data_IF_828735291744
#
_entry.id   IF_828735291744
#
_cell.length_a   1.000
_cell.length_b   1.000
_cell.length_c   1.000
_cell.angle_alpha   90.00
_cell.angle_beta   90.00
_cell.angle_gamma   90.00
#
_symmetry.space_group_name_H-M   'P 1'
#
loop_
_entity.id
_entity.type
_entity.pdbx_description
1 polymer ?
#
# COMPACT_ATOMS: atom_id res chain seq x y z
N UNK A 1 11.25 5.04 22.02
CA UNK A 1 11.00 4.63 20.63
C UNK A 1 11.71 3.97 19.84
N UNK A 2 12.96 4.46 19.39
CA UNK A 2 13.98 3.48 18.58
C UNK A 2 14.68 2.72 20.03
N UNK A 3 14.84 3.11 20.95
CA UNK A 3 15.85 1.66 21.72
C UNK A 3 14.80 0.93 22.47
N UNK A 4 13.55 1.26 22.09
CA UNK A 4 11.60 0.35 22.31
C UNK A 4 11.87 -0.30 21.62
N UNK A 5 11.55 -0.36 20.68
CA UNK A 5 11.61 -1.30 19.52
C UNK A 5 12.82 -1.27 18.30
N UNK A 6 13.53 -2.08 18.35
CA UNK A 6 15.31 -2.24 17.83
C UNK A 6 14.77 -2.88 16.77
N UNK A 7 15.17 -2.82 15.29
CA UNK A 7 15.07 -3.45 13.94
C UNK A 7 14.02 -3.08 13.45
N UNK A 8 12.79 -2.42 14.38
CA UNK A 8 11.52 -2.11 13.59
C UNK A 8 11.66 -0.56 12.85
N UNK A 9 10.60 -0.37 11.76
CA UNK A 9 10.18 0.35 10.96
C UNK A 9 9.26 1.71 12.21
N UNK A 10 9.82 2.62 12.48
CA UNK A 10 8.99 3.75 13.33
C UNK A 10 8.17 3.84 12.90
N UNK A 11 6.49 3.78 12.14
CA UNK A 11 5.84 4.43 12.17
C UNK A 11 4.36 5.08 12.98
N UNK A 12 3.54 5.55 12.44
CA UNK A 12 2.53 6.26 13.42
C UNK A 12 1.66 5.45 14.24
N UNK A 13 1.52 4.20 14.35
CA UNK A 13 1.19 3.13 15.13
C UNK A 13 1.96 3.54 16.48
N UNK A 14 3.17 3.31 16.46
CA UNK A 14 4.10 3.71 17.68
C UNK A 14 4.01 4.78 18.24
N UNK A 15 4.05 5.68 17.62
CA UNK A 15 3.21 7.00 18.38
C UNK A 15 1.93 7.37 19.30
N UNK A 16 0.22 6.38 17.90
CA UNK A 16 -0.81 6.23 18.92
C UNK A 16 -0.44 5.48 20.09
N UNK A 17 0.38 4.66 20.49
CA UNK A 17 1.15 3.93 21.47
C UNK A 17 1.38 5.21 22.43
N UNK A 18 2.59 5.91 22.30
CA UNK A 18 3.25 7.05 23.05
C UNK A 18 1.85 7.97 23.42
N UNK A 19 0.85 8.59 22.76
CA UNK A 19 -0.26 9.43 22.91
C UNK A 19 -1.32 8.52 23.98
N UNK A 20 -1.31 7.50 23.73
CA UNK A 20 -2.28 6.45 24.74
C UNK A 20 -1.59 6.80 26.16
N UNK A 21 -0.26 6.34 26.16
CA UNK A 21 0.51 6.00 27.77
C UNK A 21 0.91 7.51 27.97
N UNK A 22 0.82 8.43 27.48
CA UNK A 22 0.68 10.07 27.79
C UNK A 22 -0.43 11.06 27.61
N UNK A 23 -1.41 9.71 28.04
CA UNK A 23 -2.85 10.38 28.68
C UNK A 23 -3.39 11.19 27.57
N UNK A 24 -3.31 11.34 26.56
CA UNK A 24 -3.76 12.22 25.66
C UNK A 24 -4.29 11.77 24.69
N UNK A 25 -4.89 10.41 24.70
CA UNK A 25 -5.48 9.33 23.81
C UNK A 25 -6.03 8.21 24.06
N UNK A 26 -7.29 8.00 24.68
CA UNK A 26 -7.71 6.93 25.08
C UNK A 26 -7.44 5.39 23.96
N UNK A 27 -7.66 5.60 23.04
CA UNK A 27 -7.19 4.25 22.19
C UNK A 27 -6.04 4.33 20.68
N UNK A 28 -5.89 3.19 19.99
CA UNK A 28 -5.14 3.65 18.50
C UNK A 28 -6.25 4.51 18.05
N UNK A 29 -7.19 3.99 17.67
CA UNK A 29 -8.46 4.90 16.95
C UNK A 29 -8.45 6.14 17.19
N UNK A 30 -8.84 6.45 18.48
CA UNK A 30 -8.62 8.18 18.94
C UNK A 30 -7.73 8.90 18.75
N UNK A 31 -6.34 8.15 19.15
CA UNK A 31 -5.18 9.22 18.83
C UNK A 31 -5.23 8.86 17.17
N UNK A 32 -5.18 8.62 16.26
CA UNK A 32 -5.19 8.74 14.98
C UNK A 32 -6.35 10.00 14.47
N UNK A 33 -7.24 10.00 14.99
CA UNK A 33 -8.65 11.12 14.63
C UNK A 33 -8.14 12.21 14.64
N UNK A 34 -7.57 12.42 16.21
CA UNK A 34 -7.26 13.58 17.01
C UNK A 34 -5.68 14.20 16.44
N UNK A 35 -4.89 12.93 16.41
CA UNK A 35 -3.55 14.32 16.58
C UNK A 35 -2.77 12.85 14.74
N UNK A 36 -3.24 12.09 14.32
CA UNK A 36 -2.18 11.17 13.58
C UNK A 36 -2.69 11.20 11.79
N UNK A 37 -3.89 11.63 11.56
CA UNK A 37 -4.14 11.46 10.21
C UNK A 37 -4.57 12.11 9.50
N UNK A 38 -4.66 12.38 8.11
CA UNK A 38 -4.42 13.84 7.07
C UNK A 38 -4.95 14.58 7.61
N UNK A 39 -4.51 16.20 7.66
CA UNK A 39 -5.27 17.26 8.59
C UNK A 39 -5.16 17.45 9.73
N UNK A 40 -4.26 16.63 10.53
CA UNK A 40 -3.98 16.55 12.10
C UNK A 40 -2.91 17.24 12.47
N UNK A 41 -2.58 17.81 13.60
CA UNK A 41 -1.36 18.89 14.01
C UNK A 41 -0.45 18.33 13.87
N UNK A 42 -0.12 16.36 13.65
CA UNK A 42 0.96 15.90 13.90
C UNK A 42 1.36 14.75 13.12
N UNK A 43 0.25 15.13 11.77
CA UNK A 43 0.60 14.90 10.57
C UNK A 43 1.81 14.96 9.65
N UNK A 44 2.71 14.50 9.72
CA UNK A 44 3.25 14.50 8.44
C UNK A 44 2.97 13.86 7.44
N UNK A 45 3.21 14.38 6.23
CA UNK A 45 2.54 13.49 4.44
C UNK A 45 4.05 12.86 4.21
N UNK A 46 3.84 11.54 4.13
CA UNK A 46 4.64 10.83 3.51
C UNK A 46 5.16 11.33 1.93
N UNK A 47 6.14 11.10 1.90
CA UNK A 47 6.07 11.14 -0.04
C UNK A 47 6.69 9.40 -0.34
N UNK A 48 5.56 9.40 -1.30
CA UNK A 48 5.64 8.29 -1.92
C UNK A 48 6.26 8.54 -3.23
N UNK A 49 7.13 7.18 -3.88
CA UNK A 49 7.81 7.26 -5.01
C UNK A 49 6.16 7.02 -6.20
N UNK A 50 6.68 7.74 -7.22
CA UNK A 50 5.62 7.81 -8.34
C UNK A 50 5.89 6.22 -8.82
N UNK A 51 4.47 5.54 -9.88
CA UNK A 51 4.69 4.18 -10.27
C UNK A 51 5.86 4.17 -11.50
N UNK A 52 6.24 5.07 -11.71
CA UNK A 52 7.53 5.42 -13.13
C UNK A 52 8.86 5.25 -12.02
N UNK A 53 9.00 6.01 -10.90
CA UNK A 53 9.95 6.40 -10.04
C UNK A 53 10.01 4.72 -9.32
N UNK A 54 9.69 3.56 -8.64
CA UNK A 54 9.23 2.92 -8.39
C UNK A 54 9.61 1.65 -9.23
N UNK A 55 9.02 1.77 -10.19
CA UNK A 55 9.26 0.97 -11.65
C UNK A 55 10.25 1.06 -12.35
N UNK A 56 11.35 2.31 -12.45
CA UNK A 56 12.75 2.88 -12.60
C UNK A 56 13.62 1.84 -11.60
N UNK A 57 13.27 2.37 -9.97
CA UNK A 57 13.93 1.62 -8.98
C UNK A 57 14.43 0.22 -9.39
N UNK A 58 13.06 -0.33 -8.94
CA UNK A 58 13.25 -1.83 -9.04
C UNK A 58 13.79 -2.56 -10.51
N UNK A 59 13.35 -1.64 -11.21
CA UNK A 59 14.26 -2.65 -12.54
C UNK A 59 15.96 -1.65 -12.44
N UNK A 60 15.99 -0.83 -12.05
CA UNK A 60 17.01 -0.07 -12.22
C UNK A 60 18.64 -1.47 -10.83
N UNK A 61 17.51 -2.29 -10.09
CA UNK A 61 18.31 -3.07 -9.42
C UNK A 61 17.96 -4.04 -10.03
N UNK A 62 17.68 -4.69 -11.19
CA UNK A 62 17.44 -6.46 -11.95
C UNK A 62 16.30 -6.58 -11.41
N UNK A 63 15.51 -6.15 -10.61
CA UNK A 63 13.99 -6.58 -10.31
C UNK A 63 12.77 -6.35 -11.42
N UNK A 64 11.48 -7.27 -10.91
CA UNK A 64 10.49 -6.93 -11.85
C UNK A 64 9.64 -6.58 -11.17
N UNK A 65 8.94 -5.52 -11.63
CA UNK A 65 7.87 -4.90 -10.76
C UNK A 65 6.91 -5.22 -10.77
N UNK A 66 5.77 -5.37 -9.74
CA UNK A 66 4.19 -5.66 -9.65
C UNK A 66 3.06 -4.86 -8.76
N UNK A 67 2.14 -4.59 -9.03
CA UNK A 67 0.97 -3.84 -8.42
C UNK A 67 0.33 -4.28 -7.34
N UNK A 68 0.63 -3.90 -5.96
CA UNK A 68 0.22 -4.70 -4.65
C UNK A 68 -1.26 -4.84 -4.81
N UNK A 69 -2.48 -6.05 -4.56
CA UNK A 69 -3.23 -5.56 -4.13
C UNK A 69 -3.93 -4.17 -3.99
N UNK A 70 -4.30 -4.26 -5.42
CA UNK A 70 -4.95 -2.63 -5.93
C UNK A 70 -6.04 -2.47 -5.50
N UNK A 71 -7.19 -3.14 -4.99
CA UNK A 71 -8.20 -3.12 -4.24
C UNK A 71 -8.19 -2.16 -3.21
N UNK A 72 -7.12 -2.24 -2.52
CA UNK A 72 -6.82 -1.87 -1.20
C UNK A 72 -6.69 -0.55 -0.96
N UNK A 73 -6.50 0.21 -2.90
CA UNK A 73 -6.37 1.95 -2.96
C UNK A 73 -7.54 2.82 -2.86
N UNK A 74 -8.52 1.64 -3.20
CA UNK A 74 -9.91 2.43 -3.29
C UNK A 74 -10.18 3.19 -4.56
N UNK A 75 -9.43 3.11 -5.44
CA UNK A 75 -9.49 3.84 -6.63
C UNK A 75 -11.52 3.25 -7.78
N UNK A 76 -11.75 4.33 -7.95
CA UNK A 76 -12.96 4.23 -8.83
C UNK A 76 -12.27 3.30 -10.17
N UNK A 77 -13.31 3.02 -11.32
CA UNK A 77 -12.90 2.55 -12.33
C UNK A 77 -12.15 3.21 -13.39
N UNK A 78 -12.00 4.87 -13.37
CA UNK A 78 -11.15 5.69 -13.94
C UNK A 78 -9.71 5.95 -13.32
N UNK A 79 -10.03 5.69 -11.83
CA UNK A 79 -8.55 6.02 -11.20
C UNK A 79 -7.54 4.99 -11.42
N UNK A 80 -8.51 3.11 -11.49
CA UNK A 80 -8.20 2.05 -11.80
C UNK A 80 -7.63 2.15 -13.20
N UNK A 81 -8.36 2.52 -13.83
CA UNK A 81 -7.87 2.29 -15.70
C UNK A 81 -6.08 3.40 -15.82
N UNK A 82 -6.29 4.64 -15.35
CA UNK A 82 -5.17 5.79 -15.14
C UNK A 82 -4.39 4.91 -14.67
N UNK A 83 -3.98 3.76 -13.16
CA UNK A 83 -3.14 3.46 -12.78
C UNK A 83 -2.68 1.96 -13.89
N UNK A 84 -3.17 1.54 -14.14
CA UNK A 84 -3.05 0.60 -15.51
C UNK A 84 -2.32 1.17 -16.48
N UNK A 85 -2.81 2.05 -17.22
CA UNK A 85 -1.86 2.96 -17.97
C UNK A 85 -0.54 3.02 -17.89
N UNK A 86 -1.04 3.94 -16.56
CA UNK A 86 0.76 4.39 -16.36
C UNK A 86 1.57 3.17 -16.07
N UNK A 87 1.20 2.00 -15.63
CA UNK A 87 2.38 1.06 -15.06
C UNK A 87 2.44 0.60 -15.91
N UNK A 88 1.92 0.28 -17.34
CA UNK A 88 2.00 -0.53 -18.55
C UNK A 88 3.19 0.40 -19.01
N UNK A 89 2.76 1.68 -18.70
CA UNK A 89 3.91 3.06 -19.91
C UNK A 89 5.31 2.64 -19.05
N UNK A 90 5.15 2.83 -17.56
CA UNK A 90 6.34 2.84 -16.83
C UNK A 90 7.01 1.38 -16.89
N UNK A 91 6.67 0.18 -17.44
CA UNK A 91 7.46 -0.99 -17.59
C UNK A 91 6.99 -1.45 -16.58
N UNK A 92 5.94 -1.95 -15.66
CA UNK A 92 5.50 -2.72 -14.76
C UNK A 92 5.43 -3.88 -15.07
N UNK A 93 5.70 -4.89 -14.66
CA UNK A 93 5.54 -6.40 -15.63
C UNK A 93 4.05 -7.14 -14.87
N UNK A 94 3.54 -6.91 -13.55
CA UNK A 94 3.12 -7.98 -12.79
C UNK A 94 1.61 -7.31 -12.16
N UNK A 95 0.45 -7.86 -11.98
CA UNK A 95 -0.72 -6.90 -11.03
C UNK A 95 -0.88 -8.21 -10.22
N UNK A 96 -1.36 -8.25 -8.84
CA UNK A 96 -1.85 -9.08 -8.13
C UNK A 96 -3.15 -9.36 -8.38
N UNK A 97 -3.28 -10.22 -8.73
CA UNK A 97 -5.18 -11.00 -9.05
C UNK A 97 -5.19 -11.54 -7.89
N UNK A 98 -4.29 -12.00 -7.18
CA UNK A 98 -5.11 -13.16 -6.12
C UNK A 98 -4.55 -13.27 -5.02
N UNK A 99 -5.43 -12.28 -4.09
CA UNK A 99 -5.33 -11.88 -2.05
C UNK A 99 -6.18 -12.47 -1.49
N UNK A 100 -5.77 -12.98 -0.26
CA UNK A 100 -6.76 -13.91 0.09
C UNK A 100 -7.55 -12.67 0.84
N UNK A 101 -8.15 -11.74 0.65
CA UNK A 101 -9.13 -11.04 1.22
C UNK A 101 -10.16 -10.70 -0.29
N UNK A 102 -10.09 -11.00 -1.34
CA UNK A 102 -10.35 -10.84 -2.66
C UNK A 102 -11.85 -12.51 -2.93
N UNK A 103 -12.43 -11.86 -3.18
CA UNK A 103 -13.71 -13.14 -3.54
C UNK A 103 -13.15 -13.25 -4.70
N UNK A 104 -14.07 -14.30 -5.32
CA UNK A 104 -13.69 -14.72 -6.80
C UNK A 104 -13.80 -13.95 -7.79
N UNK A 105 -14.76 -13.17 -7.93
CA UNK A 105 -15.64 -12.14 -8.80
C UNK A 105 -14.18 -11.05 -8.61
N UNK A 106 -14.01 -10.46 -8.04
CA UNK A 106 -12.53 -9.73 -7.44
C UNK A 106 -11.50 -10.28 -8.47
N UNK A 107 -11.13 -11.57 -8.05
CA UNK A 107 -10.17 -12.08 -8.66
C UNK A 107 -10.29 -12.42 -10.33
N UNK A 108 -11.74 -12.93 -10.58
CA UNK A 108 -11.66 -12.79 -12.50
C UNK A 108 -11.33 -11.52 -12.62
N UNK A 109 -12.08 -10.45 -12.44
CA UNK A 109 -11.78 -8.94 -12.65
C UNK A 109 -10.38 -8.78 -13.08
N UNK A 110 -9.48 -8.58 -11.63
CA UNK A 110 -8.45 -8.30 -12.15
C UNK A 110 -7.33 -9.14 -12.98
N UNK A 111 -8.04 -10.64 -13.19
CA UNK A 111 -7.10 -11.51 -14.01
C UNK A 111 -7.41 -10.55 -15.38
N UNK A 112 -8.78 -10.21 -15.36
CA UNK A 112 -8.69 -9.92 -17.30
C UNK A 112 -8.71 -8.61 -17.43
N UNK A 113 -8.58 -7.67 -16.49
CA UNK A 113 -7.36 -6.67 -16.08
C UNK A 113 -5.55 -6.49 -16.73
N UNK A 114 -5.64 -7.61 -15.55
CA UNK A 114 -4.21 -8.13 -16.25
C UNK A 114 -3.50 -8.55 -18.09
N UNK A 115 -4.53 -9.44 -18.26
CA UNK A 115 -4.73 -10.01 -19.32
C UNK A 115 -5.00 -8.57 -20.90
N UNK A 116 -5.68 -7.71 -20.11
CA UNK A 116 -6.13 -6.48 -21.33
C UNK A 116 -4.80 -5.23 -21.13
N UNK A 117 -4.04 -5.47 -20.08
CA UNK A 117 -2.98 -4.45 -20.37
C UNK A 117 -1.47 -4.94 -20.51
N UNK A 118 -1.75 -6.48 -20.42
CA UNK A 118 -0.31 -7.35 -20.68
C UNK A 118 0.51 -7.83 -19.30
N UNK A 119 0.02 -7.67 -18.37
CA UNK A 119 0.70 -8.28 -16.75
C UNK A 119 0.49 -9.40 -16.90
N UNK A 120 1.74 -10.06 -16.06
CA UNK A 120 1.26 -11.23 -15.56
C UNK A 120 0.47 -11.08 -14.00
N UNK A 121 -0.56 -12.40 -14.19
CA UNK A 121 -1.06 -12.69 -12.54
C UNK A 121 -0.20 -12.80 -11.80
N UNK A 122 -0.25 -12.04 -10.46
CA UNK A 122 0.56 -12.50 -9.39
C UNK A 122 -0.34 -12.62 -8.17
N UNK A 123 0.10 -13.44 -7.16
CA UNK A 123 -0.63 -13.87 -5.72
C UNK A 123 0.14 -13.85 -4.91
N UNK A 124 -0.35 -13.29 -3.46
CA UNK A 124 0.23 -13.13 -2.38
C UNK A 124 -0.98 -13.18 -1.03
N UNK A 125 -0.46 -13.43 0.28
CA UNK A 125 -1.35 -13.49 1.19
C UNK A 125 -1.18 -12.04 2.06
N UNK A 126 -0.07 -11.13 2.11
CA UNK A 126 -0.01 -10.37 2.38
C UNK A 126 -0.09 -10.22 4.11
N UNK A 127 0.23 -11.69 4.79
CA UNK A 127 0.74 -12.05 5.99
C UNK A 127 1.45 -11.37 6.93
N UNK A 128 0.83 -10.81 7.39
CA UNK A 128 1.67 -9.69 8.71
C UNK A 128 2.02 -10.34 10.18
N UNK A 129 1.97 -12.06 10.27
CA UNK A 129 2.27 -12.25 12.10
C UNK A 129 0.87 -12.95 12.67
N UNK A 130 0.87 -13.71 13.72
CA UNK A 130 -0.14 -13.88 14.54
C UNK A 130 0.01 -13.20 15.78
#
# INVERSE_FOLDING_TARGET
LKAEHPGSIIGRPHFALCLIRAGLADSVQDAFVRYLDPGRKYYIRRHFLSVEEAAELIRGAGGVSAIAHPMQYKLDDEGMTELMERARDAGVSGLECYYSGYSPEVCARLKALADAYGFCATAGSDWHGS
#
